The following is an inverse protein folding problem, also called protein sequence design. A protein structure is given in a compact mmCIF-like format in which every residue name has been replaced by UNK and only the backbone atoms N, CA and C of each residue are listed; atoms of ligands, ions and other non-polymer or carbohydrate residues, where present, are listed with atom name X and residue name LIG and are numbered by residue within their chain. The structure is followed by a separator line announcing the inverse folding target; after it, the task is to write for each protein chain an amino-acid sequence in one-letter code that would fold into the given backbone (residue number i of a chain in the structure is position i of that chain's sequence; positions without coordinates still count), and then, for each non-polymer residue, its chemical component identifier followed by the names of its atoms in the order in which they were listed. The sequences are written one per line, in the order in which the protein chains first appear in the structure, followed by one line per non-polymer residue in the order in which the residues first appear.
data_IF_098683310776
#
_entry.id   IF_098683310776
#
_cell.length_a   1.000
_cell.length_b   1.000
_cell.length_c   1.000
_cell.angle_alpha   90.00
_cell.angle_beta   90.00
_cell.angle_gamma   90.00
#
_symmetry.space_group_name_H-M   'P 1'
#
loop_
_entity.id
_entity.type
_entity.pdbx_description
1 polymer ?
#
# COMPACT_ATOMS: atom_id res chain seq x y z
N UNK A 1 27.06 -20.31 28.68
CA UNK A 1 25.54 -19.89 28.66
C UNK A 1 26.12 -18.32 28.03
N UNK A 2 25.60 -18.50 26.57
CA UNK A 2 25.69 -17.57 25.03
C UNK A 2 24.66 -16.36 25.84
N UNK A 3 24.75 -15.38 25.64
CA UNK A 3 23.56 -14.29 26.19
C UNK A 3 23.25 -14.01 24.17
N UNK A 4 22.27 -14.38 24.40
CA UNK A 4 21.83 -13.99 22.76
C UNK A 4 21.36 -12.90 23.17
N UNK A 5 22.13 -11.80 21.45
CA UNK A 5 21.59 -10.67 21.38
C UNK A 5 20.25 -10.59 20.53
N UNK A 6 19.32 -9.92 21.67
CA UNK A 6 17.71 -9.57 20.81
C UNK A 6 17.89 -8.81 19.96
N UNK A 7 17.85 -8.91 18.60
CA UNK A 7 17.62 -7.47 18.14
C UNK A 7 16.57 -6.69 17.98
N UNK A 8 16.17 -6.33 19.00
CA UNK A 8 14.94 -5.41 19.29
C UNK A 8 15.45 -4.10 17.92
N UNK A 9 14.62 -4.58 17.31
CA UNK A 9 13.78 -3.12 16.30
C UNK A 9 13.02 -2.22 16.84
N UNK A 10 13.00 -1.33 17.25
CA UNK A 10 11.83 -0.79 17.60
C UNK A 10 10.51 -0.80 17.16
N UNK A 11 10.28 -1.49 17.55
CA UNK A 11 8.70 -1.32 17.22
C UNK A 11 7.85 -0.23 16.46
N UNK A 12 7.91 0.16 15.04
CA UNK A 12 7.32 1.13 14.64
C UNK A 12 5.74 1.32 15.03
N UNK A 13 5.41 1.57 16.23
CA UNK A 13 4.17 1.52 16.94
C UNK A 13 3.03 2.40 15.45
N UNK A 14 2.63 1.77 14.34
CA UNK A 14 1.86 2.00 13.14
C UNK A 14 0.80 1.02 13.46
N UNK A 15 0.08 1.77 13.59
CA UNK A 15 -1.85 0.73 13.84
C UNK A 15 -2.29 0.34 12.78
N UNK A 16 -2.09 1.81 11.75
CA UNK A 16 -2.83 1.63 10.11
C UNK A 16 -2.09 2.45 9.53
N UNK A 17 -1.60 1.75 8.27
CA UNK A 17 -1.65 2.61 7.23
C UNK A 17 -1.87 3.12 6.03
N UNK A 18 -2.36 4.39 5.51
CA UNK A 18 -3.20 4.82 4.77
C UNK A 18 -2.04 5.60 3.26
N UNK A 19 -2.18 4.23 2.66
CA UNK A 19 -1.98 4.02 1.50
C UNK A 19 -2.23 4.95 -0.05
N UNK A 20 -1.28 5.67 -0.38
CA UNK A 20 -1.78 6.55 -1.78
C UNK A 20 -1.05 5.31 -3.01
N UNK A 21 -1.95 4.90 -3.61
CA UNK A 21 -1.92 3.52 -4.53
C UNK A 21 -2.23 4.40 -6.02
N UNK A 22 -2.35 3.58 -7.09
CA UNK A 22 -3.15 3.90 -8.57
C UNK A 22 -1.75 3.82 -9.34
N UNK A 23 -0.28 3.85 -9.13
CA UNK A 23 0.74 4.06 -9.76
C UNK A 23 0.96 5.25 -10.63
N UNK A 24 0.36 6.50 -10.39
CA UNK A 24 0.13 7.71 -11.11
C UNK A 24 1.37 8.10 -11.14
N UNK A 25 1.35 8.28 -13.07
CA UNK A 25 2.42 8.59 -13.40
C UNK A 25 2.37 10.37 -14.35
N UNK A 26 3.20 11.16 -14.21
CA UNK A 26 3.09 12.60 -14.72
C UNK A 26 3.41 12.73 -15.56
N UNK A 27 2.76 13.80 -16.76
CA UNK A 27 1.54 14.54 -16.90
C UNK A 27 0.44 13.75 -17.39
N UNK A 28 1.26 12.59 -17.61
CA UNK A 28 -0.42 12.19 -18.93
C UNK A 28 -0.75 10.52 -18.44
N UNK A 29 -0.14 10.31 -17.58
CA UNK A 29 -0.41 8.78 -17.01
C UNK A 29 0.28 7.61 -17.45
N UNK A 30 -0.87 6.41 -18.25
CA UNK A 30 0.01 5.37 -19.22
C UNK A 30 0.11 6.12 -20.25
N UNK A 31 -0.70 7.07 -20.58
CA UNK A 31 -0.31 7.68 -22.45
C UNK A 31 0.83 8.20 -23.21
N UNK A 32 1.92 8.29 -22.00
CA UNK A 32 3.25 8.68 -22.23
C UNK A 32 4.27 7.79 -21.58
N UNK A 33 4.95 6.84 -22.70
CA UNK A 33 6.04 5.58 -22.56
C UNK A 33 7.02 6.38 -21.46
N UNK A 34 7.70 7.66 -21.36
CA UNK A 34 8.00 8.10 -20.62
C UNK A 34 7.21 9.17 -19.41
N UNK A 35 7.65 9.62 -18.33
CA UNK A 35 7.16 10.28 -17.26
C UNK A 35 7.40 9.37 -15.59
N UNK A 36 6.98 10.85 -14.62
CA UNK A 36 7.45 10.33 -12.99
C UNK A 36 6.58 9.70 -12.60
N UNK A 37 6.72 8.45 -11.94
CA UNK A 37 5.87 7.52 -11.01
C UNK A 37 5.53 8.71 -9.73
N UNK A 38 4.65 9.43 -9.26
CA UNK A 38 4.12 10.18 -7.66
C UNK A 38 3.17 9.13 -6.82
N UNK A 39 2.69 8.25 -7.02
CA UNK A 39 2.00 6.97 -6.35
C UNK A 39 2.60 5.40 -6.46
N UNK A 40 2.58 4.96 -5.24
CA UNK A 40 2.80 3.75 -5.30
C UNK A 40 1.99 3.03 -6.58
N UNK A 41 2.20 1.27 -7.25
CA UNK A 41 1.60 0.58 -8.01
C UNK A 41 1.37 -0.52 -6.12
N UNK A 42 0.55 -1.13 -7.13
CA UNK A 42 -0.42 -2.84 -6.11
C UNK A 42 1.08 -3.00 -5.93
N UNK A 43 2.21 -3.37 -6.12
CA UNK A 43 3.78 -3.99 -5.43
C UNK A 43 4.31 -3.30 -4.75
N UNK A 44 4.24 -2.61 -5.03
CA UNK A 44 5.39 -1.57 -4.17
C UNK A 44 4.24 -1.12 -2.80
N UNK A 45 3.12 -0.75 -3.18
CA UNK A 45 2.14 -1.07 -1.66
C UNK A 45 2.27 -1.78 -0.65
N UNK A 46 1.81 -3.15 -1.53
CA UNK A 46 2.06 -4.74 -0.65
C UNK A 46 3.24 -4.64 0.01
N UNK A 47 4.38 -4.28 -0.78
CA UNK A 47 5.81 -4.36 0.06
C UNK A 47 6.31 -3.24 1.09
N UNK A 48 5.21 -2.33 0.91
CA UNK A 48 5.37 -1.13 2.15
C UNK A 48 5.10 -1.52 3.44
N UNK A 49 3.80 -2.22 2.62
CA UNK A 49 2.38 -3.46 4.11
C UNK A 49 3.90 -4.29 4.71
N UNK A 50 4.17 -4.88 4.11
CA UNK A 50 5.46 -6.36 4.55
C UNK A 50 6.53 -5.16 5.32
N UNK A 51 7.13 -4.95 4.66
CA UNK A 51 8.54 -4.08 5.63
C UNK A 51 7.99 -3.17 6.62
N UNK A 52 6.86 -2.67 6.94
CA UNK A 52 6.48 -1.67 7.87
C UNK A 52 6.33 -2.80 9.23
N UNK A 53 6.11 -3.81 8.49
CA UNK A 53 4.69 -4.86 9.55
C UNK A 53 3.36 -4.17 9.82
N UNK A 54 2.82 -3.36 8.77
CA UNK A 54 1.49 -2.76 9.24
C UNK A 54 0.35 -3.94 9.37
N UNK A 55 -0.24 -3.66 10.48
CA UNK A 55 -1.42 -4.70 11.21
C UNK A 55 -2.45 -4.46 10.40
N UNK A 56 -2.71 -3.31 9.40
CA UNK A 56 -3.85 -3.01 8.34
C UNK A 56 -3.31 -1.88 7.34
N UNK A 57 -3.88 -1.84 6.38
CA UNK A 57 -3.43 -0.86 5.40
C UNK A 57 -4.95 -0.43 5.00
N UNK A 58 -5.18 0.63 4.47
CA UNK A 58 -6.27 1.05 3.89
C UNK A 58 -5.97 1.86 2.53
N UNK A 59 -6.22 1.38 1.66
CA UNK A 59 -5.52 1.46 0.34
C UNK A 59 -6.67 3.31 0.09
N UNK A 60 -5.85 4.19 -0.53
CA UNK A 60 -6.88 5.65 -0.66
C UNK A 60 -5.78 5.57 -2.49
N UNK A 61 -6.30 6.86 -2.76
CA UNK A 61 -6.02 7.33 -3.92
C UNK A 61 -5.75 6.11 -5.58
N UNK A 62 -6.88 5.41 -5.62
CA UNK A 62 -6.58 4.50 -6.82
C UNK A 62 -8.00 4.80 -7.92
N UNK A 63 -8.84 5.23 -7.98
CA UNK A 63 -9.71 5.66 -8.80
C UNK A 63 -10.42 7.11 -8.55
N UNK A 64 -9.93 8.45 -8.29
CA UNK A 64 -10.20 9.53 -8.57
C UNK A 64 -10.23 10.05 -9.32
N UNK A 65 -9.21 9.86 -10.45
CA UNK A 65 -9.52 10.54 -11.92
C UNK A 65 -8.65 9.42 -12.84
N UNK A 66 -8.50 9.88 -13.96
CA UNK A 66 -8.06 9.05 -15.23
C UNK A 66 -6.31 8.95 -15.39
N UNK A 67 -5.96 9.17 -14.88
CA UNK A 67 -4.37 8.75 -14.86
C UNK A 67 -3.10 7.95 -13.83
N UNK A 68 -4.47 6.89 -13.24
CA UNK A 68 -3.80 5.83 -12.89
C UNK A 68 -3.27 4.27 -13.92
N UNK A 69 -2.10 4.08 -13.75
CA UNK A 69 -2.11 3.03 -14.29
C UNK A 69 -1.68 1.88 -13.68
N UNK A 70 -2.34 1.31 -12.33
CA UNK A 70 -2.18 0.13 -11.15
C UNK A 70 -3.33 0.39 -10.77
N UNK A 71 -4.58 -0.52 -11.53
CA UNK A 71 -6.03 -0.41 -10.44
C UNK A 71 -5.87 -1.24 -9.37
N UNK A 72 -6.26 -1.07 -8.32
CA UNK A 72 -6.48 -0.92 -6.75
C UNK A 72 -6.71 -2.73 -6.75
N UNK A 73 -7.16 -3.37 -7.75
CA UNK A 73 -7.25 -5.06 -7.79
C UNK A 73 -5.81 -5.81 -7.66
N UNK A 74 -4.62 -4.77 -8.25
CA UNK A 74 -3.18 -4.95 -8.24
C UNK A 74 -2.79 -5.15 -6.83
N UNK A 75 -3.15 -4.03 -5.87
CA UNK A 75 -2.63 -4.64 -4.94
C UNK A 75 -3.25 -5.43 -4.03
N UNK A 76 -4.58 -5.22 -3.93
CA UNK A 76 -5.57 -6.61 -3.26
C UNK A 76 -4.71 -7.79 -3.46
N UNK A 77 -4.38 -8.19 -4.92
CA UNK A 77 -3.46 -9.27 -5.52
C UNK A 77 -2.22 -9.68 -4.73
N UNK A 78 -1.50 -8.58 -4.57
CA UNK A 78 -0.35 -8.71 -3.96
C UNK A 78 -0.21 -9.16 -2.75
N UNK A 79 -1.53 -8.38 -1.91
CA UNK A 79 -1.39 -8.49 -0.52
C UNK A 79 -1.87 -10.02 -0.75
N UNK A 80 -2.76 -10.46 -1.26
CA UNK A 80 -3.40 -12.14 -1.34
C UNK A 80 -1.96 -12.97 -1.65
N UNK A 81 -1.44 -12.70 -2.32
CA UNK A 81 -0.15 -13.48 -3.00
C UNK A 81 0.86 -13.46 -1.84
N UNK A 82 1.29 -12.47 -0.97
CA UNK A 82 1.71 -12.53 0.40
C UNK A 82 1.20 -12.89 1.34
N UNK A 83 0.08 -13.52 1.64
CA UNK A 83 -0.75 -14.25 2.43
C UNK A 83 -1.21 -12.49 3.65
N UNK A 84 -1.31 -11.49 3.64
CA UNK A 84 -1.69 -10.46 3.42
C UNK A 84 -3.07 -9.93 3.52
N UNK A 85 -3.34 -10.36 2.92
CA UNK A 85 -5.18 -10.17 2.25
C UNK A 85 -5.96 -9.36 3.53
N UNK A 86 -6.16 -10.11 4.96
CA UNK A 86 -6.88 -9.84 5.59
C UNK A 86 -6.52 -8.76 6.59
N UNK A 87 -5.61 -7.87 5.90
CA UNK A 87 -5.05 -6.47 6.21
C UNK A 87 -5.66 -5.59 5.86
N UNK A 88 -6.02 -5.60 4.56
CA UNK A 88 -6.60 -4.63 3.57
C UNK A 88 -8.53 -4.20 4.70
N UNK A 89 -8.15 -2.91 4.87
CA UNK A 89 -9.50 -2.52 4.72
C UNK A 89 -9.82 -1.43 3.67
N UNK A 90 -10.72 -1.57 3.70
CA UNK A 90 -11.83 -1.23 2.83
C UNK A 90 -12.65 0.11 3.12
N UNK A 91 -12.28 1.24 2.32
CA UNK A 91 -13.19 2.26 3.07
C UNK A 91 -14.14 2.82 1.76
N UNK A 92 -15.79 2.29 1.90
CA UNK A 92 -16.18 3.26 0.86
C UNK A 92 -16.14 5.11 0.42
N UNK A 93 -16.56 5.54 -0.42
CA UNK A 93 -16.62 7.18 -0.47
C UNK A 93 -17.81 7.77 0.41
N UNK A 94 -17.25 8.35 1.39
CA UNK A 94 -18.23 8.97 2.41
C UNK A 94 -18.33 8.41 3.82
N UNK A 95 -17.59 7.05 3.79
CA UNK A 95 -18.14 6.22 4.89
C UNK A 95 -16.99 6.66 5.85
N UNK A 96 -16.49 6.07 7.10
CA UNK A 96 -16.14 6.21 8.69
C UNK A 96 -15.77 4.48 8.89
N UNK A 97 -14.47 4.16 9.28
CA UNK A 97 -14.18 3.35 9.57
C UNK A 97 -13.74 3.46 11.35
N UNK A 98 -13.77 2.47 11.78
CA UNK A 98 -12.65 2.38 13.02
C UNK A 98 -11.90 0.93 13.29
N UNK A 99 -10.66 1.47 13.69
CA UNK A 99 -9.23 0.52 13.59
C UNK A 99 -8.94 0.53 14.24
#
# INVERSE_FOLDING_TARGET
MKRGIVSGSAALLIDVGMLHLGGTRLPAGPRLPFGLTVTMDGRQGAELVAMLSLPKAVPVHFDDYAVFASPVADFTREMQRRGLGDRIVTVNRGASVTV
#
